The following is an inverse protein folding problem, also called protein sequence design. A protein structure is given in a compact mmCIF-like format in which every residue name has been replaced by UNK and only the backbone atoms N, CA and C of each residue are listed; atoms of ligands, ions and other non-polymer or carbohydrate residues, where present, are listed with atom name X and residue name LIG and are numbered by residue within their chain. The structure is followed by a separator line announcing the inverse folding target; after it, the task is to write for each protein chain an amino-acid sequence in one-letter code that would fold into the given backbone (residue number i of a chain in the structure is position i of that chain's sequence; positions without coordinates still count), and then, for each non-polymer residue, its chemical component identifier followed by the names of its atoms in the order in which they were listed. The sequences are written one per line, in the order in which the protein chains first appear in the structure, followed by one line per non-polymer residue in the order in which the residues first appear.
data_IF_949899431378
#
_entry.id   IF_949899431378
#
_cell.length_a   1.000
_cell.length_b   1.000
_cell.length_c   1.000
_cell.angle_alpha   90.00
_cell.angle_beta   90.00
_cell.angle_gamma   90.00
#
_symmetry.space_group_name_H-M   'P 1'
#
loop_
_entity.id
_entity.type
_entity.pdbx_description
1 polymer ?
#
# COMPACT_ATOMS: atom_id res chain seq x y z
N UNK A 1 29.87 -17.24 27.58
CA UNK A 1 30.63 -16.29 26.54
C UNK A 1 29.38 -16.84 25.49
N UNK A 2 29.40 -18.20 25.07
CA UNK A 2 28.67 -18.40 24.56
C UNK A 2 27.39 -17.86 23.83
N UNK A 3 26.92 -17.79 25.04
CA UNK A 3 25.45 -17.46 25.06
C UNK A 3 25.41 -15.98 24.65
N UNK A 4 26.18 -15.14 24.58
CA UNK A 4 26.19 -13.79 24.35
C UNK A 4 25.32 -13.77 22.35
N UNK A 5 26.39 -14.76 21.50
CA UNK A 5 26.18 -14.79 20.42
C UNK A 5 24.60 -15.26 19.94
N UNK A 6 23.91 -16.13 20.74
CA UNK A 6 22.96 -16.37 20.55
C UNK A 6 21.75 -14.86 21.25
N UNK A 7 22.28 -13.79 21.92
CA UNK A 7 21.36 -12.64 21.99
C UNK A 7 21.44 -12.08 20.67
N UNK A 8 22.45 -11.64 20.08
CA UNK A 8 23.27 -11.01 18.67
C UNK A 8 21.85 -11.49 18.02
N UNK A 9 22.02 -12.92 17.52
CA UNK A 9 21.12 -13.26 16.48
C UNK A 9 19.78 -12.79 16.42
N UNK A 10 19.28 -13.10 17.87
CA UNK A 10 17.70 -12.25 17.81
C UNK A 10 17.09 -10.84 17.86
N UNK A 11 18.35 -10.23 17.95
CA UNK A 11 18.31 -9.21 17.77
C UNK A 11 18.02 -8.41 16.33
N UNK A 12 18.72 -9.17 15.46
CA UNK A 12 18.71 -9.26 14.33
C UNK A 12 17.37 -9.22 13.83
N UNK A 13 16.43 -10.01 13.78
CA UNK A 13 15.63 -11.14 13.65
C UNK A 13 14.43 -9.94 13.69
N UNK A 14 14.82 -8.71 14.33
CA UNK A 14 13.57 -8.13 14.83
C UNK A 14 13.17 -6.77 13.52
N UNK A 15 14.27 -6.66 13.08
CA UNK A 15 14.70 -5.46 12.20
C UNK A 15 14.26 -5.72 11.13
N UNK A 16 13.07 -6.74 10.83
CA UNK A 16 12.80 -7.29 9.27
C UNK A 16 11.40 -6.48 9.13
N UNK A 17 10.42 -5.95 10.41
CA UNK A 17 8.95 -6.41 10.72
C UNK A 17 8.51 -4.93 9.48
N UNK A 18 8.76 -4.09 9.30
CA UNK A 18 8.36 -3.40 8.57
C UNK A 18 8.81 -2.55 7.37
N UNK A 19 7.90 -3.22 6.35
CA UNK A 19 8.83 -2.57 4.78
C UNK A 19 7.62 -2.14 4.16
N UNK A 20 7.79 -0.66 3.67
CA UNK A 20 6.97 0.05 3.07
C UNK A 20 7.20 0.02 1.52
N UNK A 21 5.92 -0.37 1.04
CA UNK A 21 6.19 -0.79 -0.85
C UNK A 21 5.42 0.71 -1.41
N UNK A 22 6.03 1.10 -2.56
CA UNK A 22 4.83 1.92 -3.49
C UNK A 22 4.09 0.74 -4.39
N UNK A 23 2.50 1.16 -4.40
CA UNK A 23 1.93 0.46 -5.16
C UNK A 23 1.21 1.06 -5.93
N UNK A 24 1.76 0.67 -7.45
CA UNK A 24 1.30 1.65 -8.78
C UNK A 24 0.36 0.94 -9.36
N UNK A 25 -1.33 1.60 -9.99
CA UNK A 25 -2.16 1.18 -10.36
C UNK A 25 -2.67 1.60 -11.08
N UNK A 26 -3.93 1.46 -11.97
CA UNK A 26 -4.39 1.94 -12.62
C UNK A 26 -6.31 1.61 -12.60
N UNK A 27 -6.95 2.63 -12.80
CA UNK A 27 -8.36 2.22 -12.36
C UNK A 27 -9.24 2.49 -13.77
N UNK A 28 -9.68 1.75 -14.11
CA UNK A 28 -10.73 1.25 -15.33
C UNK A 28 -12.32 1.22 -14.99
N UNK A 29 -13.04 2.05 -16.39
CA UNK A 29 -14.54 1.81 -15.95
C UNK A 29 -14.87 0.13 -16.64
N UNK A 30 -15.75 -0.51 -17.08
CA UNK A 30 -15.77 -1.73 -18.27
C UNK A 30 -15.78 -1.25 -19.76
N UNK A 31 -15.84 0.08 -19.65
CA UNK A 31 -15.34 0.28 -21.23
C UNK A 31 -13.86 0.44 -21.74
N UNK A 32 -13.21 0.71 -20.64
CA UNK A 32 -11.48 0.90 -20.92
C UNK A 32 -11.31 2.54 -20.56
N UNK A 33 -12.36 3.36 -20.01
CA UNK A 33 -11.85 4.39 -19.75
C UNK A 33 -11.49 4.81 -18.41
N UNK A 34 -10.58 5.59 -18.26
CA UNK A 34 -9.73 6.09 -17.01
C UNK A 34 -10.96 7.07 -16.06
N UNK A 35 -10.50 6.07 -14.79
CA UNK A 35 -11.63 6.39 -13.65
C UNK A 35 -10.65 7.64 -13.14
N UNK A 36 -11.14 9.28 -13.19
CA UNK A 36 -10.48 10.28 -12.86
C UNK A 36 -11.58 10.36 -10.81
N UNK A 37 -10.59 10.66 -10.40
CA UNK A 37 -11.05 10.93 -8.69
C UNK A 37 -11.29 10.02 -8.38
N UNK A 38 -11.09 8.67 -8.37
CA UNK A 38 -11.45 7.43 -7.32
C UNK A 38 -10.32 7.47 -5.99
N UNK A 39 -11.02 7.22 -4.97
CA UNK A 39 -10.50 7.05 -3.81
C UNK A 39 -9.79 5.54 -3.76
N UNK A 40 -8.64 5.41 -3.64
CA UNK A 40 -7.36 4.27 -3.06
C UNK A 40 -6.70 4.53 -1.42
N UNK A 41 -7.45 3.94 -0.76
CA UNK A 41 -6.91 3.92 0.82
C UNK A 41 -6.92 2.31 1.33
N UNK A 42 -5.92 2.49 1.87
CA UNK A 42 -5.33 1.53 2.65
C UNK A 42 -6.31 0.84 4.01
N UNK A 43 -6.97 -0.72 3.69
CA UNK A 43 -7.76 -1.19 4.42
C UNK A 43 -7.45 -1.09 6.05
N UNK A 44 -7.87 -0.69 6.86
CA UNK A 44 -7.71 -0.27 7.85
C UNK A 44 -7.08 0.85 8.21
N UNK A 45 -6.61 1.51 7.61
CA UNK A 45 -5.72 2.73 8.08
C UNK A 45 -6.20 3.92 6.66
N UNK A 46 -7.41 4.67 6.69
CA UNK A 46 -8.35 5.03 6.46
C UNK A 46 -7.48 6.73 5.68
N UNK A 47 -6.64 6.89 6.91
CA UNK A 47 -5.94 7.88 6.61
C UNK A 47 -5.08 8.02 5.22
N UNK A 48 -3.63 6.64 5.19
CA UNK A 48 -3.33 6.79 3.96
C UNK A 48 -4.02 6.52 3.04
N UNK A 49 -4.65 7.30 2.03
CA UNK A 49 -4.62 6.98 0.72
C UNK A 49 -4.59 8.21 -0.47
N UNK A 50 -4.79 7.77 -1.76
CA UNK A 50 -4.64 9.19 -2.82
C UNK A 50 -5.94 8.88 -3.68
N UNK A 51 -5.92 9.34 -4.33
CA UNK A 51 -6.86 10.13 -5.71
C UNK A 51 -6.35 9.27 -7.13
N UNK A 52 -7.15 9.02 -8.05
CA UNK A 52 -6.39 8.53 -9.21
C UNK A 52 -6.78 10.12 -9.70
N UNK A 53 -5.35 10.27 -11.34
CA UNK A 53 -5.50 11.19 -11.52
C UNK A 53 -6.19 11.10 -13.21
N UNK A 54 -5.93 12.31 -13.92
CA UNK A 54 -6.36 12.20 -15.18
C UNK A 54 -6.70 10.60 -16.23
N UNK A 55 -5.55 10.20 -15.89
CA UNK A 55 -5.34 8.92 -16.11
C UNK A 55 -5.69 7.56 -15.80
N UNK A 56 -6.52 8.03 -14.76
CA UNK A 56 -6.83 6.91 -13.65
C UNK A 56 -5.84 6.20 -13.03
N UNK A 57 -4.50 6.96 -13.20
CA UNK A 57 -3.23 6.61 -12.40
C UNK A 57 -2.91 6.51 -11.24
N UNK A 58 -2.84 5.90 -9.94
CA UNK A 58 -2.72 6.26 -8.64
C UNK A 58 -0.87 5.49 -8.41
N UNK A 59 -0.77 6.36 -7.19
CA UNK A 59 0.46 5.82 -6.36
C UNK A 59 0.33 5.90 -5.28
N UNK A 60 0.56 4.93 -4.04
CA UNK A 60 0.17 5.06 -2.86
C UNK A 60 1.76 3.96 -2.14
N UNK A 61 1.44 4.70 -0.74
CA UNK A 61 3.17 3.55 -0.21
C UNK A 61 2.15 2.62 0.64
N UNK A 62 2.31 1.63 1.41
CA UNK A 62 1.79 1.02 1.84
C UNK A 62 2.55 0.12 2.46
N UNK A 63 1.97 -0.83 3.62
CA UNK A 63 3.63 -2.36 3.92
C UNK A 63 2.69 -3.07 3.11
N UNK A 64 3.98 -3.80 3.30
CA UNK A 64 3.85 -4.99 2.20
C UNK A 64 2.68 -5.88 1.88
N UNK A 65 2.38 -6.06 3.37
CA UNK A 65 1.08 -6.82 3.25
C UNK A 65 -0.15 -6.16 3.31
N UNK A 66 -0.70 -4.68 3.23
CA UNK A 66 -1.62 -4.01 3.22
C UNK A 66 -2.44 -4.45 1.84
N UNK A 67 -4.02 -4.45 2.32
CA UNK A 67 -5.03 -4.64 1.25
C UNK A 67 -5.40 -3.31 0.82
N UNK A 68 -5.44 -2.76 -0.23
CA UNK A 68 -6.35 -1.74 -0.92
C UNK A 68 -7.80 -1.15 -1.32
N UNK A 69 -8.34 -0.30 -0.54
CA UNK A 69 -10.08 -0.43 -1.17
C UNK A 69 -10.17 0.90 -1.82
N UNK A 70 -10.56 0.62 -3.19
CA UNK A 70 -10.93 1.43 -4.55
C UNK A 70 -12.54 1.80 -4.50
N UNK A 71 -12.66 3.17 -4.45
CA UNK A 71 -13.79 3.52 -4.05
C UNK A 71 -14.24 4.41 -4.67
N UNK A 72 -15.19 4.88 -5.83
CA UNK A 72 -15.80 5.69 -6.68
C UNK A 72 -17.05 6.08 -6.80
N UNK A 73 -17.22 7.32 -6.31
CA UNK A 73 -18.46 7.71 -6.02
C UNK A 73 -19.46 8.72 -7.31
N UNK A 74 -19.02 8.61 -8.57
CA UNK A 74 -19.36 8.91 -9.70
C UNK A 74 -20.82 8.64 -10.45
N UNK A 75 -21.59 8.10 -10.11
CA UNK A 75 -22.84 8.56 -10.96
C UNK A 75 -23.20 8.03 -11.04
#
# INVERSE_FOLDING_TARGET
MRSWLLMLFAAISLSVSAQTITVKGNVKDTTGEPIIGASVVEKGNTTNGTITDLDGNYSIKVPSKATLTISYIGM
#
